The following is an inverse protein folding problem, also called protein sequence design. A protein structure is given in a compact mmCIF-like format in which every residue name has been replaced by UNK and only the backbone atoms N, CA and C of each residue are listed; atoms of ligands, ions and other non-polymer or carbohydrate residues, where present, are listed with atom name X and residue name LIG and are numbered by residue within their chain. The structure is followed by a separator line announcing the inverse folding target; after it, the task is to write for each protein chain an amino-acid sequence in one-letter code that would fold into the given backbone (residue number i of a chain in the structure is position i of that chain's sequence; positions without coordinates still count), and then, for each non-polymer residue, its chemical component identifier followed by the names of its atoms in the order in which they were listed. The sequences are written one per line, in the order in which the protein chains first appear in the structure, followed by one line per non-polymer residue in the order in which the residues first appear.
data_IF_687482694893
#
_entry.id   IF_687482694893
#
_cell.length_a   1.000
_cell.length_b   1.000
_cell.length_c   1.000
_cell.angle_alpha   90.00
_cell.angle_beta   90.00
_cell.angle_gamma   90.00
#
_symmetry.space_group_name_H-M   'P 1'
#
loop_
_entity.id
_entity.type
_entity.pdbx_description
1 polymer ?
#
# COMPACT_ATOMS: atom_id res chain seq x y z
N UNK A 1 8.57 3.67 -18.36
CA UNK A 1 7.35 3.71 -17.71
C UNK A 1 6.95 4.76 -16.73
N UNK A 2 5.76 5.28 -16.81
CA UNK A 2 5.11 6.88 -16.79
C UNK A 2 4.47 6.55 -15.36
N UNK A 3 4.66 7.15 -14.21
CA UNK A 3 3.51 6.82 -13.07
C UNK A 3 2.87 8.23 -12.72
N UNK A 4 1.55 8.18 -13.00
CA UNK A 4 0.46 8.96 -12.42
C UNK A 4 -0.05 9.99 -11.62
N UNK A 5 0.03 10.92 -11.40
CA UNK A 5 -1.11 11.25 -9.90
C UNK A 5 -2.56 10.75 -10.50
N UNK A 6 -3.84 10.18 -9.66
CA UNK A 6 -5.04 9.89 -10.23
C UNK A 6 -5.79 9.78 -9.14
N UNK A 7 -7.28 9.55 -9.17
CA UNK A 7 -8.12 9.48 -8.11
C UNK A 7 -8.48 7.79 -7.43
N UNK A 8 -8.73 7.78 -6.42
CA UNK A 8 -9.64 6.81 -6.01
C UNK A 8 -10.11 6.06 -7.01
N UNK A 9 -10.30 4.95 -7.48
CA UNK A 9 -10.75 3.55 -8.38
C UNK A 9 -12.27 4.12 -7.88
N UNK A 10 -13.53 4.36 -8.59
CA UNK A 10 -14.79 4.11 -8.15
C UNK A 10 -15.04 2.86 -7.60
N UNK A 11 -14.30 1.70 -8.32
CA UNK A 11 -14.60 0.23 -7.96
C UNK A 11 -13.75 -0.43 -7.17
N UNK A 12 -12.72 0.68 -6.00
CA UNK A 12 -12.28 0.22 -5.00
C UNK A 12 -13.22 -0.02 -3.93
N UNK A 13 -13.27 -0.87 -3.18
CA UNK A 13 -13.75 -1.18 -1.65
C UNK A 13 -13.06 0.11 -0.92
N UNK A 14 -12.64 0.94 -0.78
CA UNK A 14 -11.79 2.07 -0.11
C UNK A 14 -13.00 3.38 -0.85
N UNK A 15 -13.65 3.36 -2.05
CA UNK A 15 -14.54 4.15 -2.73
C UNK A 15 -16.46 3.59 -2.39
N UNK A 16 -16.35 3.97 -0.94
CA UNK A 16 -18.09 4.12 -0.25
C UNK A 16 -18.56 5.15 -0.15
N UNK A 17 -19.66 5.25 -0.80
CA UNK A 17 -19.93 6.46 -0.70
C UNK A 17 -20.38 6.99 0.83
N UNK A 18 -20.92 6.75 2.09
CA UNK A 18 -20.88 6.79 3.13
C UNK A 18 -19.26 6.68 3.80
N UNK A 19 -18.01 6.90 3.70
CA UNK A 19 -16.71 7.16 3.98
C UNK A 19 -16.50 8.34 3.49
N UNK A 20 -15.93 9.39 4.31
CA UNK A 20 -15.08 10.23 4.48
C UNK A 20 -13.85 10.33 5.25
N UNK A 21 -12.76 10.78 3.94
CA UNK A 21 -11.45 10.22 4.77
C UNK A 21 -10.59 12.00 5.21
N UNK A 22 -9.58 12.10 5.47
CA UNK A 22 -9.21 13.22 5.15
C UNK A 22 -8.14 13.53 4.69
N UNK A 23 -7.47 12.64 4.25
CA UNK A 23 -6.91 12.68 3.30
C UNK A 23 -6.77 11.30 2.45
N UNK A 24 -6.51 11.33 1.20
CA UNK A 24 -6.17 10.56 -0.28
C UNK A 24 -5.35 11.06 -1.18
N UNK A 25 -4.68 10.09 -1.59
CA UNK A 25 -3.83 10.42 -3.03
C UNK A 25 -4.10 8.93 -3.59
N UNK A 26 -3.45 9.11 -4.75
CA UNK A 26 -3.58 7.80 -5.90
C UNK A 26 -2.54 7.87 -6.80
N UNK A 27 -2.38 6.76 -7.42
CA UNK A 27 -0.94 6.87 -8.06
C UNK A 27 -1.59 5.64 -8.97
N UNK A 28 -0.95 5.73 -10.68
CA UNK A 28 -1.39 4.85 -11.66
C UNK A 28 -0.43 4.41 -12.34
N UNK A 29 -0.16 2.71 -12.79
CA UNK A 29 0.71 2.71 -13.87
C UNK A 29 0.32 1.55 -14.94
N UNK A 30 1.33 1.53 -15.77
CA UNK A 30 0.38 0.44 -16.60
C UNK A 30 1.45 -0.61 -16.87
N UNK A 31 1.24 -1.52 -16.66
CA UNK A 31 2.11 -3.00 -16.59
C UNK A 31 1.51 -4.01 -18.15
N UNK A 32 2.27 -4.51 -18.41
CA UNK A 32 1.91 -5.34 -19.23
C UNK A 32 1.54 -7.25 -18.78
N UNK A 33 0.20 -7.24 -19.01
CA UNK A 33 -0.27 -8.85 -18.20
C UNK A 33 -1.12 -9.64 -19.41
N UNK A 34 0.22 -10.00 -20.62
CA UNK A 34 -0.80 -11.10 -21.55
C UNK A 34 -1.72 -12.42 -20.99
N UNK A 35 -1.23 -12.51 -20.47
CA UNK A 35 -1.91 -14.23 -19.21
C UNK A 35 -3.16 -13.71 -18.45
N UNK A 36 -3.30 -12.75 -18.26
CA UNK A 36 -4.32 -12.10 -17.20
C UNK A 36 -4.16 -12.93 -16.01
N UNK A 37 -2.79 -13.31 -15.53
CA UNK A 37 -2.09 -14.38 -14.39
C UNK A 37 -2.40 -13.33 -13.19
N UNK A 38 -2.10 -11.75 -13.24
CA UNK A 38 -1.46 -11.22 -12.06
C UNK A 38 -2.72 -10.98 -10.80
N UNK A 39 -2.64 -11.23 -10.33
CA UNK A 39 -3.37 -11.48 -8.51
C UNK A 39 -2.96 -10.08 -7.54
N UNK A 40 -4.44 -10.04 -7.12
CA UNK A 40 -3.99 -9.36 -5.74
C UNK A 40 -2.99 -9.65 -5.00
N UNK A 41 -2.62 -11.06 -4.66
CA UNK A 41 -2.07 -11.11 -3.80
C UNK A 41 -0.55 -11.64 -4.44
N UNK A 42 -0.33 -11.58 -5.86
CA UNK A 42 0.95 -11.33 -6.57
C UNK A 42 1.50 -9.73 -6.02
N UNK A 43 1.13 -9.05 -6.35
CA UNK A 43 1.23 -7.77 -5.93
C UNK A 43 1.18 -7.23 -4.36
N UNK A 44 0.54 -7.42 -3.89
CA UNK A 44 0.61 -7.82 -2.11
C UNK A 44 1.99 -8.15 -1.71
N UNK A 45 2.62 -9.38 -2.36
CA UNK A 45 3.74 -9.56 -2.16
C UNK A 45 4.99 -8.17 -3.12
N UNK A 46 4.31 -8.25 -4.31
CA UNK A 46 5.75 -7.20 -4.40
C UNK A 46 5.97 -5.87 -4.06
N UNK A 47 4.75 -5.41 -3.31
CA UNK A 47 4.57 -4.34 -2.62
C UNK A 47 5.81 -4.42 -1.31
N UNK A 48 5.92 -5.40 -0.77
CA UNK A 48 7.06 -5.71 0.90
C UNK A 48 8.12 -5.93 0.26
N UNK A 49 8.40 -6.10 -1.20
CA UNK A 49 9.85 -6.40 -1.78
C UNK A 49 10.12 -5.01 -2.58
N UNK A 50 9.07 -4.32 -3.02
CA UNK A 50 9.54 -3.11 -3.63
C UNK A 50 9.73 -1.66 -3.13
N UNK A 51 9.79 -1.48 -2.33
CA UNK A 51 10.32 -0.63 -1.05
C UNK A 51 10.99 0.10 -1.62
N UNK A 52 11.46 1.18 -1.65
CA UNK A 52 12.67 1.94 -1.80
C UNK A 52 13.91 1.99 -0.21
N UNK A 53 15.16 1.48 -0.51
CA UNK A 53 16.03 0.90 0.80
C UNK A 53 15.96 2.07 2.03
N UNK A 54 15.71 3.14 1.72
CA UNK A 54 15.93 4.33 2.51
C UNK A 54 14.26 4.47 2.98
N UNK A 55 13.63 3.59 2.74
CA UNK A 55 12.08 3.87 3.34
C UNK A 55 11.80 2.98 5.04
N UNK A 56 12.89 1.36 4.81
CA UNK A 56 13.39 0.88 6.25
C UNK A 56 14.10 1.66 7.17
N UNK A 57 14.83 2.62 6.68
CA UNK A 57 15.66 3.51 7.40
C UNK A 57 14.52 4.35 8.02
N UNK A 58 13.09 5.08 7.25
CA UNK A 58 12.13 6.33 7.49
C UNK A 58 11.71 5.39 8.78
N UNK A 59 11.05 4.19 8.76
CA UNK A 59 10.16 3.41 9.43
C UNK A 59 11.15 2.84 10.84
N UNK A 60 12.34 2.94 10.75
CA UNK A 60 13.00 2.53 12.04
C UNK A 60 13.05 4.25 12.84
N UNK A 61 13.45 4.77 12.58
CA UNK A 61 12.83 6.30 13.01
C UNK A 61 11.87 6.44 13.45
N UNK A 62 10.56 6.54 12.54
CA UNK A 62 9.50 6.80 13.41
C UNK A 62 8.76 5.68 13.92
N UNK A 63 9.41 4.00 13.96
CA UNK A 63 9.15 3.54 15.29
C UNK A 63 9.86 3.76 16.74
N UNK A 64 11.21 4.32 16.58
CA UNK A 64 11.93 4.74 17.68
C UNK A 64 11.35 6.05 18.37
N UNK A 65 10.66 7.21 17.89
CA UNK A 65 9.72 8.22 18.42
C UNK A 65 8.82 8.12 18.46
N UNK A 66 7.80 7.28 17.79
CA UNK A 66 6.02 6.87 18.40
C UNK A 66 6.34 5.93 19.41
N UNK A 67 7.30 5.16 19.74
CA UNK A 67 7.41 3.94 20.47
C UNK A 67 7.03 4.62 22.06
N UNK A 68 7.82 5.81 22.05
CA UNK A 68 7.18 6.73 23.26
C UNK A 68 5.55 7.27 23.50
N UNK A 69 4.88 7.37 22.55
CA UNK A 69 3.71 7.55 22.42
C UNK A 69 2.90 6.14 22.42
N UNK A 70 3.13 4.92 22.97
CA UNK A 70 2.70 4.45 22.53
C UNK A 70 1.70 3.56 21.23
N UNK A 71 1.72 4.04 20.44
CA UNK A 71 1.84 3.82 18.82
C UNK A 71 2.14 2.19 18.24
N UNK A 72 1.17 1.64 17.15
CA UNK A 72 2.36 0.63 17.04
C UNK A 72 2.66 0.51 15.59
N UNK A 73 4.03 -0.46 16.50
CA UNK A 73 5.44 -0.54 15.56
C UNK A 73 5.32 -2.04 14.69
N UNK A 74 5.97 -1.63 13.74
CA UNK A 74 6.32 -3.11 12.93
C UNK A 74 7.40 -4.20 14.50
N UNK A 75 6.88 -5.31 14.97
CA UNK A 75 7.78 -5.53 15.53
C UNK A 75 8.96 -6.08 15.30
N UNK A 76 9.99 -6.57 16.57
CA UNK A 76 11.17 -6.63 16.24
C UNK A 76 11.31 -8.36 15.96
N UNK A 77 11.18 -9.03 15.00
CA UNK A 77 11.00 -10.04 13.96
C UNK A 77 12.64 -10.22 13.81
N UNK A 78 13.28 -10.62 14.07
CA UNK A 78 14.28 -11.08 13.22
C UNK A 78 14.78 -11.67 11.97
N UNK A 79 13.49 -12.04 11.52
CA UNK A 79 13.16 -13.00 10.48
C UNK A 79 12.37 -12.62 9.59
N UNK A 80 12.39 -11.38 8.85
CA UNK A 80 11.31 -10.93 7.91
C UNK A 80 11.11 -11.59 6.72
N UNK A 81 12.58 -12.16 6.65
CA UNK A 81 12.43 -12.92 5.35
C UNK A 81 11.28 -14.22 5.33
N UNK A 82 11.33 -15.22 6.56
CA UNK A 82 10.48 -16.01 7.12
C UNK A 82 8.81 -15.76 7.10
N UNK A 83 8.56 -14.53 7.60
CA UNK A 83 7.68 -13.81 8.03
C UNK A 83 7.07 -13.39 6.28
N UNK A 84 7.95 -12.90 5.47
CA UNK A 84 7.13 -12.92 3.85
C UNK A 84 7.05 -13.82 2.94
N UNK A 85 7.94 -14.97 3.40
CA UNK A 85 7.57 -16.37 2.69
C UNK A 85 6.12 -16.93 3.05
N UNK A 86 6.03 -17.13 4.43
CA UNK A 86 5.12 -17.17 5.32
C UNK A 86 3.42 -16.54 4.50
N UNK A 87 3.64 -14.87 4.42
CA UNK A 87 2.39 -14.12 4.05
C UNK A 87 1.88 -14.25 2.53
N UNK A 88 0.77 -14.92 3.14
CA UNK A 88 -0.43 -15.46 1.62
C UNK A 88 -1.48 -14.25 1.54
N UNK A 89 -1.06 -13.19 2.34
CA UNK A 89 -2.13 -12.09 1.87
C UNK A 89 -3.57 -12.14 2.33
N UNK A 90 -3.85 -13.09 3.25
CA UNK A 90 -4.94 -13.73 3.47
C UNK A 90 -5.60 -12.76 4.95
N UNK A 91 -6.70 -12.24 5.06
CA UNK A 91 -7.80 -11.10 5.41
C UNK A 91 -7.54 -11.97 6.74
N UNK A 92 -6.79 -10.56 7.75
CA UNK A 92 -6.48 -11.15 8.91
C UNK A 92 -5.30 -10.96 8.77
N UNK A 93 -4.49 -11.42 8.22
CA UNK A 93 -2.81 -11.48 8.27
C UNK A 93 -2.53 -10.78 8.17
N UNK A 94 -1.03 -9.98 9.23
CA UNK A 94 -0.14 -9.18 9.00
C UNK A 94 1.21 -9.26 8.83
N UNK A 95 1.85 -8.67 8.23
CA UNK A 95 3.05 -8.28 8.00
C UNK A 95 3.81 -6.96 8.18
N UNK A 96 4.45 -6.74 9.03
CA UNK A 96 4.73 -5.36 10.27
C UNK A 96 3.73 -4.30 10.48
N UNK A 97 3.61 -3.29 10.04
CA UNK A 97 2.49 -2.46 10.26
C UNK A 97 1.55 -2.70 9.36
N UNK A 98 1.57 -3.38 8.38
CA UNK A 98 0.16 -3.46 7.65
C UNK A 98 -0.26 -4.97 7.28
N UNK A 99 -1.88 -4.73 7.89
CA UNK A 99 -2.70 -5.96 8.71
C UNK A 99 -3.19 -5.88 6.97
N UNK A 100 -3.79 -6.81 6.33
CA UNK A 100 -4.86 -7.29 5.32
C UNK A 100 -6.20 -7.13 6.36
N UNK A 101 -6.69 -5.72 5.46
CA UNK A 101 -8.37 -6.22 5.80
C UNK A 101 -9.61 -6.43 4.86
N UNK A 102 -8.95 -6.49 3.52
CA UNK A 102 -9.87 -7.24 2.66
C UNK A 102 -9.10 -7.75 1.48
N UNK A 103 -9.60 -9.27 0.93
CA UNK A 103 -8.91 -9.27 -0.62
C UNK A 103 -10.05 -9.56 -1.76
N UNK A 104 -9.83 -9.31 -2.46
CA UNK A 104 -10.43 -9.98 -3.64
C UNK A 104 -9.47 -10.28 -4.95
N UNK A 105 -9.94 -10.81 -6.11
CA UNK A 105 -8.78 -11.12 -7.27
C UNK A 105 -8.16 -9.91 -7.85
N UNK A 106 -8.77 -8.56 -7.54
CA UNK A 106 -8.48 -7.48 -8.73
C UNK A 106 -8.05 -6.38 -7.18
N UNK A 107 -8.48 -6.63 -5.79
CA UNK A 107 -7.88 -5.80 -4.74
C UNK A 107 -7.73 -6.25 -3.78
N UNK A 108 -6.55 -5.73 -3.07
CA UNK A 108 -5.91 -6.00 -1.99
C UNK A 108 -5.87 -4.52 -0.38
N UNK A 109 -6.58 -4.79 0.07
CA UNK A 109 -6.65 -3.57 1.08
C UNK A 109 -5.84 -3.64 2.25
N UNK A 110 -4.53 -3.29 2.52
CA UNK A 110 -3.68 -3.11 3.65
C UNK A 110 -3.72 -2.01 4.95
N UNK A 111 -3.50 -2.27 5.49
CA UNK A 111 -3.78 -0.84 6.31
C UNK A 111 -3.27 -1.20 7.71
N UNK A 112 -3.68 -0.36 8.90
CA UNK A 112 -3.45 -0.57 10.45
C UNK A 112 -4.91 0.37 11.14
N UNK A 113 -5.28 0.27 12.48
CA UNK A 113 -5.78 1.02 13.38
C UNK A 113 -5.03 1.17 14.10
N UNK A 114 -4.52 2.90 14.31
CA UNK A 114 -3.92 3.34 15.83
C UNK A 114 -4.57 4.27 16.07
N UNK A 115 -4.29 4.50 17.44
CA UNK A 115 -4.71 5.59 18.28
C UNK A 115 -5.22 7.40 17.72
N UNK A 116 -4.24 7.67 17.07
CA UNK A 116 -3.76 8.96 16.12
C UNK A 116 -4.37 8.81 14.60
N UNK A 117 -4.21 7.61 13.79
CA UNK A 117 -5.24 7.70 12.76
C UNK A 117 -5.01 6.14 12.59
N UNK A 118 -5.78 6.18 11.24
CA UNK A 118 -6.17 4.53 10.50
C UNK A 118 -5.68 5.09 9.14
N UNK A 119 -5.07 4.22 8.58
CA UNK A 119 -4.98 4.16 7.17
C UNK A 119 -5.39 3.15 6.26
N UNK A 120 -5.54 3.00 5.02
CA UNK A 120 -5.59 2.00 4.14
C UNK A 120 -4.59 2.36 2.88
N UNK A 121 -4.13 1.09 2.62
CA UNK A 121 -3.84 1.31 1.02
C UNK A 121 -4.53 0.31 0.41
N UNK A 122 -5.38 0.74 -1.26
CA UNK A 122 -5.44 -0.03 -2.03
C UNK A 122 -4.51 -0.41 -2.93
N UNK A 123 -4.25 -1.60 -3.24
CA UNK A 123 -3.45 -1.97 -4.62
C UNK A 123 -4.45 -2.60 -5.12
N UNK A 124 -4.80 -1.92 -6.40
CA UNK A 124 -6.19 -2.62 -6.56
C UNK A 124 -5.67 -2.37 -8.80
N UNK A 125 -6.29 -3.47 -9.37
CA UNK A 125 -5.71 -3.70 -11.05
C UNK A 125 -6.65 -3.46 -11.87
N UNK A 126 -6.82 -2.40 -11.94
CA UNK A 126 -8.00 -1.84 -13.21
C UNK A 126 -7.39 -3.08 -14.62
N UNK A 127 -8.49 -3.74 -15.11
CA UNK A 127 -8.08 -4.90 -15.92
C UNK A 127 -9.25 -4.39 -17.41
N UNK A 128 -9.72 -3.67 -17.14
CA UNK A 128 -10.70 -2.70 -18.36
C UNK A 128 -10.01 -1.83 -18.89
N UNK A 129 -8.21 -1.98 -19.74
CA UNK A 129 -7.41 -1.41 -20.48
C UNK A 129 -8.28 -1.28 -21.96
N UNK A 130 -8.04 -0.73 -22.45
CA UNK A 130 -8.50 -0.64 -24.35
C UNK A 130 -7.53 -1.56 -24.83
N UNK A 131 -6.61 -1.93 -24.35
CA UNK A 131 -5.71 -2.42 -25.04
C UNK A 131 -5.58 -4.02 -24.17
N UNK A 132 -6.11 -5.27 -24.46
CA UNK A 132 -6.02 -6.45 -24.01
C UNK A 132 -4.86 -6.93 -22.87
N UNK A 133 -3.59 -6.50 -23.57
CA UNK A 133 -2.00 -6.99 -23.21
C UNK A 133 -1.63 -5.70 -21.94
N UNK A 134 -3.24 -4.63 -21.57
CA UNK A 134 -2.11 -3.82 -20.27
C UNK A 134 -3.09 -4.23 -19.54
N UNK A 135 -2.54 -3.89 -18.32
CA UNK A 135 -3.62 -3.71 -17.33
C UNK A 135 -2.94 -2.42 -16.17
N UNK A 136 -3.57 -2.12 -15.70
CA UNK A 136 -3.21 -0.72 -14.91
C UNK A 136 -3.29 -1.41 -13.00
N UNK A 137 -1.95 -0.82 -12.49
CA UNK A 137 -2.18 -0.78 -11.11
C UNK A 137 -2.44 0.60 -10.56
N UNK A 138 -3.38 0.70 -9.69
CA UNK A 138 -3.68 2.04 -9.01
C UNK A 138 -3.10 1.63 -7.16
N UNK A 139 -2.05 2.34 -6.90
CA UNK A 139 -2.09 2.25 -5.50
C UNK A 139 -3.02 3.67 -4.50
N UNK A 140 -3.59 3.72 -3.86
CA UNK A 140 -4.29 4.74 -3.50
C UNK A 140 -4.50 4.50 -1.37
N UNK A 141 -4.13 5.49 -0.90
CA UNK A 141 -3.94 5.49 0.54
C UNK A 141 -5.05 7.00 0.83
N UNK A 142 -5.64 6.10 1.84
CA UNK A 142 -6.59 7.37 2.36
C UNK A 142 -6.11 7.07 3.83
N UNK A 143 -6.52 8.34 5.10
CA UNK A 143 -6.27 8.42 5.82
C UNK A 143 -7.39 9.07 6.91
N UNK A 144 -7.80 8.43 8.13
CA UNK A 144 -8.77 9.04 8.94
C UNK A 144 -8.24 9.67 10.12
N UNK A 145 -7.96 10.69 10.64
CA UNK A 145 -7.38 11.07 12.08
C UNK A 145 -8.51 10.48 12.91
N UNK A 146 -7.83 10.73 14.31
CA UNK A 146 -8.88 10.17 15.52
C UNK A 146 -8.38 11.79 16.49
N UNK A 147 -7.48 12.42 16.18
CA UNK A 147 -7.11 13.39 17.33
C UNK A 147 -6.20 14.43 16.38
N UNK A 148 -5.91 15.79 17.41
CA UNK A 148 -5.05 16.62 16.61
C UNK A 148 -3.25 16.27 16.41
N UNK A 149 -2.92 15.14 17.60
CA UNK A 149 -1.76 14.79 17.43
C UNK A 149 -1.53 13.56 15.97
N UNK A 150 -2.67 13.13 15.42
CA UNK A 150 -2.64 12.00 14.42
C UNK A 150 -2.30 13.36 13.12
N UNK A 151 -3.29 14.27 12.81
CA UNK A 151 -3.10 15.20 12.06
C UNK A 151 -1.41 16.38 12.24
N UNK A 152 -0.82 16.26 13.11
CA UNK A 152 0.66 16.47 13.61
C UNK A 152 1.36 15.91 13.08
N UNK A 153 1.23 14.70 13.43
CA UNK A 153 1.99 13.24 12.92
C UNK A 153 2.41 13.11 11.23
N UNK A 154 1.02 13.19 10.62
CA UNK A 154 1.33 13.18 9.32
C UNK A 154 1.69 14.09 8.62
N UNK A 155 1.35 15.40 8.96
CA UNK A 155 2.43 16.63 7.99
C UNK A 155 3.69 16.49 7.80
N UNK A 156 4.33 15.87 8.36
CA UNK A 156 5.99 15.44 8.06
C UNK A 156 5.91 13.91 7.02
N UNK A 157 4.95 13.09 7.34
CA UNK A 157 4.72 11.86 6.84
C UNK A 157 4.21 12.22 5.05
N UNK A 158 3.04 13.10 4.83
CA UNK A 158 2.63 13.57 3.88
C UNK A 158 3.55 13.45 2.23
N UNK A 159 4.85 14.41 2.59
CA UNK A 159 5.54 14.66 1.53
C UNK A 159 6.82 13.35 1.22
N UNK A 160 6.84 12.43 2.13
CA UNK A 160 7.61 11.34 1.94
C UNK A 160 6.24 10.56 1.20
N UNK A 161 5.43 10.83 1.91
CA UNK A 161 4.41 9.36 1.50
C UNK A 161 4.54 9.49 -0.14
N UNK A 162 4.11 10.98 -0.86
CA UNK A 162 4.06 11.77 -1.98
C UNK A 162 5.37 11.33 -2.81
N UNK A 163 6.43 11.11 -2.37
CA UNK A 163 7.99 10.44 -3.02
C UNK A 163 8.01 9.42 -2.90
N UNK A 164 6.83 7.78 -2.08
CA UNK A 164 7.61 6.97 -1.68
C UNK A 164 6.70 6.00 -2.89
N UNK A 165 5.52 6.29 -2.55
CA UNK A 165 4.31 5.59 -3.61
C UNK A 165 4.37 5.40 -5.26
N UNK A 166 4.83 6.38 -5.47
CA UNK A 166 5.18 6.24 -7.21
C UNK A 166 6.43 5.53 -7.31
N UNK A 167 7.62 5.36 -6.44
CA UNK A 167 8.67 4.75 -6.08
C UNK A 167 8.00 3.16 -6.13
N UNK A 168 7.68 3.24 -4.97
CA UNK A 168 7.07 1.54 -4.73
C UNK A 168 5.92 1.01 -6.55
N UNK A 169 5.64 2.06 -6.77
CA UNK A 169 4.82 1.23 -8.14
C UNK A 169 5.44 1.10 -8.60
N UNK A 170 6.61 1.91 -9.33
CA UNK A 170 7.38 1.78 -10.35
C UNK A 170 8.61 0.31 -9.89
N UNK A 171 8.57 0.00 -8.65
CA UNK A 171 9.51 -1.08 -8.29
C UNK A 171 8.38 -2.54 -8.39
N UNK A 172 7.31 -2.38 -8.32
CA UNK A 172 6.11 -3.56 -8.47
C UNK A 172 6.04 -4.02 -9.44
N UNK A 173 5.61 -2.74 -10.38
CA UNK A 173 5.81 -2.71 -11.92
C UNK A 173 6.80 -3.70 -12.16
N UNK A 174 8.29 -3.13 -12.14
CA UNK A 174 9.46 -3.66 -12.90
C UNK A 174 9.32 -5.35 -12.43
N UNK A 175 9.19 -5.63 -11.68
CA UNK A 175 8.97 -6.59 -10.86
C UNK A 175 7.95 -7.34 -11.41
N UNK A 176 6.88 -7.31 -11.69
CA UNK A 176 5.77 -7.91 -12.54
C UNK A 176 6.02 -8.38 -13.92
N UNK A 177 6.89 -7.21 -14.19
CA UNK A 177 7.50 -7.45 -15.84
C UNK A 177 8.51 -8.51 -16.05
N UNK A 178 9.31 -8.46 -15.07
CA UNK A 178 10.26 -9.16 -15.25
C UNK A 178 10.15 -10.67 -14.04
N UNK A 179 8.98 -11.14 -13.83
CA UNK A 179 8.85 -12.49 -13.20
C UNK A 179 8.24 -12.96 -14.40
N UNK A 180 7.72 -12.44 -16.21
CA UNK A 180 7.60 -13.66 -17.10
C UNK A 180 8.47 -14.44 -17.79
#
# INVERSE_FOLDING_TARGET
MKIIETVLPNKSILKNDGVNYDFVDSFVGEFSDNKNTITSATIGKAFFTSAPNWVGKLFTLRNKIVSLFGLKTSGNSNDRQAQLDNFKCQEGEQLGLFKVFSKTEDELILGEDDKHLNFRISLFIDKQTENHNKSKLVISTTVKFHNAFGRMYFLPVRPFHKLIVPKMLKGIINQLENEK
#
